data_IF_890999186744
#
_entry.id   IF_890999186744
#
_cell.length_a   1.000
_cell.length_b   1.000
_cell.length_c   1.000
_cell.angle_alpha   90.00
_cell.angle_beta   90.00
_cell.angle_gamma   90.00
#
_symmetry.space_group_name_H-M   'P 1'
#
loop_
_entity.id
_entity.type
_entity.pdbx_description
1 polymer ?
#
# COMPACT_ATOMS: atom_id res chain seq x y z
N UNK A 1 18.28 -10.51 -3.19
CA UNK A 1 17.92 -10.63 -4.47
C UNK A 1 16.72 -12.04 -5.28
N UNK A 2 18.09 -12.51 -5.94
CA UNK A 2 18.02 -13.89 -6.33
C UNK A 2 17.17 -14.87 -5.55
N UNK A 3 17.33 -15.11 -4.40
CA UNK A 3 16.39 -16.11 -3.78
C UNK A 3 14.87 -15.52 -3.73
N UNK A 4 14.42 -14.21 -3.30
CA UNK A 4 13.03 -13.62 -3.44
C UNK A 4 12.43 -13.57 -4.90
N UNK A 5 13.09 -13.26 -6.03
CA UNK A 5 12.53 -14.00 -7.34
C UNK A 5 12.30 -15.28 -7.74
N UNK A 6 13.68 -16.20 -7.15
CA UNK A 6 13.20 -17.82 -7.18
C UNK A 6 11.50 -17.95 -6.21
N UNK A 7 11.62 -17.86 -5.29
CA UNK A 7 9.95 -17.78 -4.25
C UNK A 7 8.81 -17.14 -4.99
N UNK A 8 9.03 -16.10 -5.49
CA UNK A 8 7.73 -15.76 -6.00
C UNK A 8 7.39 -16.34 -7.51
N UNK A 9 8.20 -17.07 -8.24
CA UNK A 9 8.20 -18.03 -9.13
C UNK A 9 7.54 -19.07 -9.38
N UNK A 10 8.08 -19.77 -7.79
CA UNK A 10 7.39 -21.22 -7.18
C UNK A 10 6.11 -20.74 -6.50
N UNK A 11 5.45 -19.30 -6.56
CA UNK A 11 4.10 -19.06 -6.30
C UNK A 11 3.39 -19.39 -7.09
N UNK A 12 1.78 -20.19 -6.43
CA UNK A 12 0.30 -20.25 -7.25
C UNK A 12 -0.09 -18.42 -7.28
N UNK A 13 -1.02 -18.78 -8.41
CA UNK A 13 -1.61 -17.34 -8.39
C UNK A 13 -2.71 -16.56 -7.22
N UNK A 14 -3.00 -17.35 -6.62
CA UNK A 14 -3.74 -17.53 -4.84
C UNK A 14 -2.49 -17.02 -4.54
N UNK A 15 -1.21 -17.33 -3.85
CA UNK A 15 -0.25 -17.03 -3.05
C UNK A 15 0.49 -15.64 -3.38
N UNK A 16 0.33 -15.52 -4.51
CA UNK A 16 0.91 -14.06 -5.66
C UNK A 16 -0.42 -12.89 -5.20
N UNK A 17 -1.62 -13.29 -5.37
CA UNK A 17 -2.82 -12.17 -4.71
C UNK A 17 -2.78 -12.30 -3.51
N UNK A 18 -2.98 -12.91 -2.49
CA UNK A 18 -2.52 -12.58 -0.83
C UNK A 18 -1.59 -11.96 -0.58
N UNK A 19 0.42 -11.82 -1.29
CA UNK A 19 1.35 -11.33 -1.16
C UNK A 19 1.05 -9.84 -1.69
N UNK A 20 0.30 -9.84 -2.92
CA UNK A 20 -0.34 -8.32 -3.64
C UNK A 20 -0.94 -7.89 -2.45
N UNK A 21 -1.96 -8.30 -2.04
CA UNK A 21 -2.54 -7.58 -0.97
C UNK A 21 -1.89 -6.93 0.63
N UNK A 22 -1.08 -8.55 0.70
CA UNK A 22 -0.76 -8.02 2.24
C UNK A 22 0.34 -6.93 1.93
N UNK A 23 0.79 -6.40 1.05
CA UNK A 23 1.77 -5.86 0.25
C UNK A 23 1.06 -4.20 0.20
N UNK A 24 -0.05 -4.13 -0.23
CA UNK A 24 -1.12 -3.01 -0.80
C UNK A 24 -1.49 -2.46 0.98
N UNK A 25 -1.72 -2.91 1.78
CA UNK A 25 -2.19 -3.04 2.88
C UNK A 25 -1.31 -2.00 3.85
N UNK A 26 0.30 -2.93 3.68
CA UNK A 26 1.43 -2.45 4.10
C UNK A 26 1.72 -0.91 4.00
N UNK A 27 1.44 -0.61 2.57
CA UNK A 27 1.70 0.41 1.77
C UNK A 27 1.01 1.23 2.30
N UNK A 28 -0.35 1.66 2.28
CA UNK A 28 -1.13 2.20 2.87
C UNK A 28 -1.15 2.61 3.85
N UNK A 29 -0.31 1.64 4.88
CA UNK A 29 -0.63 2.06 6.34
C UNK A 29 0.73 2.86 6.77
N UNK A 30 1.75 2.46 6.07
CA UNK A 30 2.89 3.51 6.02
C UNK A 30 2.82 5.54 5.33
N UNK A 31 1.58 5.26 4.01
CA UNK A 31 1.47 6.28 3.74
C UNK A 31 0.24 6.96 4.46
N UNK A 32 -0.75 6.31 5.48
CA UNK A 32 -1.41 7.10 6.50
C UNK A 32 -0.67 7.52 7.72
N UNK A 33 0.61 7.12 7.50
CA UNK A 33 1.87 7.30 8.76
C UNK A 33 2.14 8.83 8.18
N UNK A 34 2.33 8.53 6.85
CA UNK A 34 3.13 9.60 6.43
C UNK A 34 1.98 10.96 6.12
N UNK A 35 0.73 10.57 5.75
CA UNK A 35 -0.10 11.80 6.01
C UNK A 35 -0.38 12.20 7.32
N UNK A 36 -0.41 11.53 8.44
CA UNK A 36 -0.84 12.04 9.41
C UNK A 36 0.73 13.34 9.91
N UNK A 37 1.46 13.16 9.89
CA UNK A 37 2.87 13.61 10.24
C UNK A 37 2.78 14.81 9.31
N UNK A 38 2.18 15.05 8.20
CA UNK A 38 1.71 16.32 6.99
C UNK A 38 0.59 16.88 7.79
N UNK A 39 -0.38 16.17 7.77
CA UNK A 39 -1.61 16.73 8.28
C UNK A 39 -1.41 16.57 10.00
N UNK A 40 -0.58 16.98 11.06
CA UNK A 40 -1.12 16.85 12.29
C UNK A 40 -2.21 17.11 13.04
N UNK A 41 -3.32 17.40 12.68
CA UNK A 41 -5.12 17.82 13.02
C UNK A 41 -6.01 16.83 12.11
N UNK A 42 -5.56 16.26 11.41
CA UNK A 42 -6.93 15.74 10.49
C UNK A 42 -7.08 14.23 11.61
N UNK A 43 -7.78 14.63 11.26
CA UNK A 43 -8.85 12.99 11.90
C UNK A 43 -8.85 12.06 11.32
N UNK A 44 -9.50 10.72 11.79
CA UNK A 44 -9.11 9.60 10.85
C UNK A 44 -9.77 9.55 9.22
N UNK A 45 -10.97 9.92 9.48
CA UNK A 45 -11.82 10.28 8.06
C UNK A 45 -10.77 11.13 7.35
N UNK A 46 -10.48 12.29 7.60
CA UNK A 46 -9.75 13.28 6.60
C UNK A 46 -8.06 12.16 6.40
N UNK A 47 -7.70 11.68 6.88
CA UNK A 47 -6.49 10.84 6.27
C UNK A 47 -7.02 10.13 5.52
N UNK A 48 -7.72 9.46 5.89
CA UNK A 48 -8.34 8.35 4.52
C UNK A 48 -8.86 8.99 3.12
N UNK A 49 -8.98 10.04 3.41
CA UNK A 49 -10.13 11.06 2.36
C UNK A 49 -8.50 11.47 1.55
N UNK A 50 -7.21 12.16 2.27
CA UNK A 50 -6.36 11.74 1.87
C UNK A 50 -5.49 11.15 0.84
N UNK A 51 -5.66 9.67 1.45
CA UNK A 51 -5.18 8.65 0.95
C UNK A 51 -5.39 7.76 -0.07
N UNK A 52 -7.09 7.77 -0.50
CA UNK A 52 -7.56 7.82 -1.82
C UNK A 52 -7.81 8.78 -2.36
N UNK A 53 -7.26 9.85 -1.99
CA UNK A 53 -6.60 10.75 -3.51
C UNK A 53 -5.48 10.81 -4.27
N UNK A 54 -4.55 10.40 -3.19
CA UNK A 54 -2.92 9.90 -3.48
C UNK A 54 -3.15 8.45 -4.05
N UNK A 55 -3.80 7.66 -3.96
CA UNK A 55 -3.90 6.38 -4.40
C UNK A 55 -4.80 6.91 -5.91
N UNK A 56 -5.54 7.29 -6.25
CA UNK A 56 -6.15 8.07 -7.33
C UNK A 56 -5.10 8.32 -8.56
N UNK A 57 -4.41 9.19 -7.76
CA UNK A 57 -3.04 9.71 -8.73
C UNK A 57 -1.99 8.46 -9.19
N UNK A 58 -1.83 7.66 -8.25
CA UNK A 58 -1.02 6.76 -8.50
C UNK A 58 -1.70 5.57 -9.68
N UNK A 59 -2.87 5.72 -9.93
CA UNK A 59 -4.04 4.86 -10.80
C UNK A 59 -3.49 5.92 -12.36
N UNK A 60 -3.56 6.71 -12.11
CA UNK A 60 -3.43 7.39 -13.63
C UNK A 60 -2.02 7.63 -14.25
N UNK A 61 -0.81 6.83 -13.62
CA UNK A 61 0.39 7.21 -14.09
C UNK A 61 0.77 5.96 -14.65
#
# INVERSE_FOLDING_TARGET
MAKQIERYRSMTGEQRLAVALELHEMSCDIAREGIRRQNPKADAAEVERLLRRRLELARGA
#
